data_IF_936735830786
#
_entry.id   IF_936735830786
#
_cell.length_a   1.000
_cell.length_b   1.000
_cell.length_c   1.000
_cell.angle_alpha   90.00
_cell.angle_beta   90.00
_cell.angle_gamma   90.00
#
_symmetry.space_group_name_H-M   'P 1'
#
loop_
_entity.id
_entity.type
_entity.pdbx_description
1 polymer ?
#
# COMPACT_ATOMS: atom_id res chain seq x y z
N UNK A 1 -1.89 -1.73 -16.73
CA UNK A 1 -1.91 -1.38 -15.52
C UNK A 1 -0.64 -0.18 -14.42
N UNK A 2 -0.09 0.17 -14.76
CA UNK A 2 1.17 1.13 -14.46
C UNK A 2 0.75 2.46 -14.72
N UNK A 3 -0.53 2.60 -15.84
CA UNK A 3 -1.21 3.78 -16.40
C UNK A 3 -2.46 3.61 -15.77
N UNK A 4 -2.56 3.09 -14.96
CA UNK A 4 -4.07 3.00 -13.83
C UNK A 4 -3.59 3.77 -12.63
N UNK A 5 -2.98 3.40 -11.99
CA UNK A 5 -2.53 4.39 -10.53
C UNK A 5 -1.61 5.00 -11.11
N UNK A 6 -0.59 5.66 -12.02
CA UNK A 6 -0.02 6.78 -12.66
C UNK A 6 -1.66 7.68 -12.75
N UNK A 7 -2.46 7.49 -13.44
CA UNK A 7 -3.57 8.60 -13.47
C UNK A 7 -4.33 8.54 -12.30
N UNK A 8 -4.32 7.45 -10.65
CA UNK A 8 -5.14 7.49 -9.87
C UNK A 8 -4.19 9.01 -9.09
N UNK A 9 -2.33 8.86 -9.44
CA UNK A 9 -1.69 10.31 -8.53
C UNK A 9 -2.26 10.83 -9.42
N UNK A 10 -2.18 11.33 -10.61
CA UNK A 10 -2.66 12.65 -11.56
C UNK A 10 -3.87 13.04 -11.10
N UNK A 11 -5.09 12.51 -11.11
CA UNK A 11 -6.31 12.64 -10.50
C UNK A 11 -6.38 12.92 -8.94
N UNK A 12 -5.40 12.44 -8.20
CA UNK A 12 -5.31 12.99 -6.41
C UNK A 12 -4.64 14.27 -6.45
N UNK A 13 -3.49 14.46 -7.18
CA UNK A 13 -2.73 15.89 -7.29
C UNK A 13 -3.74 17.05 -7.83
N UNK A 14 -4.66 16.75 -8.64
CA UNK A 14 -5.69 17.59 -9.58
C UNK A 14 -6.96 17.70 -8.39
N UNK A 15 -7.43 17.00 -8.02
CA UNK A 15 -8.44 16.99 -6.55
C UNK A 15 -7.92 17.50 -5.52
N UNK A 16 -6.88 17.46 -5.05
CA UNK A 16 -6.04 17.70 -4.27
C UNK A 16 -5.45 19.01 -4.29
N UNK A 17 -5.39 20.20 -5.54
CA UNK A 17 -5.58 21.61 -5.73
C UNK A 17 -6.79 22.23 -5.95
N UNK A 18 -7.64 21.58 -6.27
CA UNK A 18 -9.27 22.10 -5.54
C UNK A 18 -9.42 22.61 -4.66
N UNK A 19 -8.99 21.78 -3.38
CA UNK A 19 -9.55 21.81 -2.40
C UNK A 19 -8.52 22.91 -0.81
N UNK A 20 -9.41 23.88 0.23
CA UNK A 20 -8.59 24.15 0.97
C UNK A 20 -7.97 22.94 2.15
N UNK A 21 -6.95 23.36 2.04
CA UNK A 21 -6.16 22.39 3.28
C UNK A 21 -5.21 23.48 4.35
N UNK A 22 -5.33 22.50 5.20
CA UNK A 22 -3.92 23.49 6.68
C UNK A 22 -3.08 23.89 6.10
N UNK A 23 -2.46 24.52 6.48
CA UNK A 23 -1.87 25.91 6.15
C UNK A 23 -0.54 25.45 5.64
N UNK A 24 0.39 24.51 6.20
CA UNK A 24 1.64 23.65 5.79
C UNK A 24 1.67 22.83 4.80
N UNK A 25 0.29 21.88 4.62
CA UNK A 25 0.31 20.71 4.25
C UNK A 25 0.08 21.02 2.27
N UNK A 26 -0.46 22.16 1.72
CA UNK A 26 0.29 22.02 0.10
C UNK A 26 1.30 22.08 -0.19
N UNK A 27 2.47 23.25 0.72
CA UNK A 27 3.74 23.29 -0.01
C UNK A 27 4.53 21.96 0.51
N UNK A 28 4.48 20.62 1.31
CA UNK A 28 4.92 19.70 1.63
C UNK A 28 5.20 19.05 0.32
N UNK A 29 3.29 18.83 0.16
CA UNK A 29 2.62 17.77 -1.17
C UNK A 29 3.16 18.35 -2.37
N UNK A 30 3.51 19.52 -2.79
CA UNK A 30 4.04 19.87 -4.00
C UNK A 30 5.52 19.64 -3.51
N UNK A 31 6.08 19.93 -2.91
CA UNK A 31 8.12 19.09 -2.62
C UNK A 31 7.74 17.33 -3.00
N UNK A 32 6.82 16.56 -2.46
CA UNK A 32 6.48 15.60 -2.26
C UNK A 32 6.43 15.13 -3.62
N UNK A 33 5.46 15.41 -4.56
CA UNK A 33 5.44 15.53 -5.95
C UNK A 33 6.34 16.01 -7.17
N UNK A 34 7.22 16.61 -6.43
CA UNK A 34 8.29 17.07 -7.23
C UNK A 34 9.58 15.71 -7.17
N UNK A 35 9.67 15.57 -5.82
CA UNK A 35 10.83 14.14 -5.71
C UNK A 35 10.17 13.40 -6.18
N UNK A 36 8.75 12.82 -6.41
CA UNK A 36 8.24 11.24 -7.55
C UNK A 36 8.73 11.88 -8.83
N UNK A 37 8.26 13.50 -9.18
CA UNK A 37 8.33 13.59 -10.51
C UNK A 37 9.59 13.42 -11.20
N UNK A 38 10.61 14.02 -10.40
CA UNK A 38 12.00 13.77 -10.64
C UNK A 38 12.60 12.33 -10.72
N UNK A 39 12.16 11.46 -9.61
CA UNK A 39 12.21 10.05 -9.68
C UNK A 39 11.77 9.10 -10.91
N UNK A 40 10.98 10.01 -11.16
CA UNK A 40 10.03 9.19 -12.92
C UNK A 40 10.94 9.70 -13.86
N UNK A 41 11.13 10.52 -14.08
CA UNK A 41 11.99 11.35 -14.50
C UNK A 41 13.02 10.64 -15.46
N UNK A 42 13.78 9.74 -14.11
CA UNK A 42 15.56 9.12 -14.01
C UNK A 42 14.94 7.77 -14.39
N UNK A 43 13.75 7.00 -13.70
CA UNK A 43 13.40 5.30 -13.93
C UNK A 43 12.23 5.09 -13.81
N UNK A 44 11.35 5.52 -14.60
CA UNK A 44 9.57 5.21 -15.02
C UNK A 44 9.63 3.87 -14.47
N UNK A 45 10.37 2.92 -14.54
CA UNK A 45 10.01 1.50 -14.48
C UNK A 45 10.47 0.88 -12.97
N UNK A 46 11.32 1.78 -12.55
CA UNK A 46 11.17 1.47 -10.84
C UNK A 46 10.56 2.36 -10.13
N UNK A 47 9.90 3.53 -10.66
CA UNK A 47 8.44 4.00 -10.08
C UNK A 47 7.12 3.70 -10.07
N UNK A 48 7.29 2.96 -11.21
CA UNK A 48 6.22 1.76 -11.75
C UNK A 48 6.13 0.84 -10.64
N UNK A 49 7.02 0.15 -10.43
CA UNK A 49 7.34 -0.92 -9.29
C UNK A 49 6.59 -0.39 -7.52
N UNK A 50 6.59 0.67 -7.21
CA UNK A 50 6.70 1.63 -6.48
C UNK A 50 5.04 1.82 -6.43
N UNK A 51 4.62 2.40 -7.70
CA UNK A 51 3.34 2.42 -7.57
C UNK A 51 2.15 1.40 -7.52
N UNK A 52 2.73 -0.09 -8.33
CA UNK A 52 1.84 -1.01 -8.46
C UNK A 52 2.01 -2.02 -7.09
N UNK A 53 2.21 -1.54 -6.06
CA UNK A 53 2.63 -1.82 -4.90
C UNK A 53 1.42 -1.96 -4.11
N UNK A 54 1.04 -3.12 -3.52
CA UNK A 54 -0.83 -2.84 -3.52
C UNK A 54 -0.98 -1.75 -2.66
N UNK A 55 -0.77 -1.90 -1.51
CA UNK A 55 -0.69 -0.37 -0.51
C UNK A 55 -0.44 0.78 -0.58
N UNK A 56 -0.10 0.91 -1.71
CA UNK A 56 0.05 2.50 -2.95
C UNK A 56 -1.20 2.26 -3.25
N UNK A 57 -2.11 1.22 -4.25
CA UNK A 57 -2.54 1.32 -4.82
C UNK A 57 -4.10 1.68 -3.70
N UNK A 58 -4.07 0.78 -2.64
CA UNK A 58 -5.03 0.64 -1.68
C UNK A 58 -5.01 2.84 -1.05
N UNK A 59 -3.92 2.84 -1.05
CA UNK A 59 -3.79 4.65 -0.30
C UNK A 59 -4.57 5.58 -1.36
N UNK A 60 -4.16 5.61 -2.78
CA UNK A 60 -4.60 6.44 -3.95
C UNK A 60 -6.23 6.16 -4.18
N UNK A 61 -6.43 5.48 -3.61
CA UNK A 61 -7.93 4.80 -3.67
C UNK A 61 -8.87 5.18 -2.76
N UNK A 62 -8.41 5.06 -1.40
CA UNK A 62 -9.45 5.58 -0.06
C UNK A 62 -8.85 6.93 -0.29
N UNK A 63 -8.07 7.55 -0.71
CA UNK A 63 -7.86 9.23 -0.39
C UNK A 63 -8.73 9.56 -1.82
N UNK A 64 -8.89 9.24 -2.79
CA UNK A 64 -9.67 9.37 -4.20
C UNK A 64 -11.29 9.54 -3.31
N UNK A 65 -11.46 8.43 -3.39
CA UNK A 65 -12.46 8.10 -2.69
C UNK A 65 -12.95 9.33 -1.49
N UNK A 66 -12.38 9.28 -0.41
CA UNK A 66 -12.31 10.40 0.23
C UNK A 66 -12.68 11.70 -0.06
N UNK A 67 -11.69 12.38 -1.24
CA UNK A 67 -12.21 13.58 -2.23
C UNK A 67 -13.66 13.42 -2.93
N UNK A 68 -13.76 12.75 -2.72
CA UNK A 68 -15.23 12.09 -3.62
C UNK A 68 -15.54 11.97 -4.87
N UNK A 69 -14.11 11.44 -5.36
CA UNK A 69 -13.62 10.99 -6.47
C UNK A 69 -13.79 9.22 -7.19
N UNK A 70 -14.17 9.43 -8.25
CA UNK A 70 -14.04 8.06 -8.46
C UNK A 70 -12.83 7.15 -8.97
N UNK A 71 -12.01 6.12 -7.98
CA UNK A 71 -10.91 5.70 -8.19
C UNK A 71 -10.45 4.72 -9.44
N UNK A 72 -11.63 4.55 -9.96
CA UNK A 72 -11.27 3.53 -11.43
C UNK A 72 -11.09 4.83 -12.45
N UNK A 73 -11.56 6.11 -12.44
CA UNK A 73 -11.50 6.95 -13.60
C UNK A 73 -12.54 6.90 -14.96
N UNK A 74 -13.38 5.89 -13.93
CA UNK A 74 -14.36 5.43 -15.60
C UNK A 74 -15.99 6.23 -15.19
N UNK A 75 -15.72 7.31 -14.40
CA UNK A 75 -16.79 8.19 -14.95
C UNK A 75 -17.90 7.46 -14.47
N UNK A 76 -18.62 6.62 -13.49
CA UNK A 76 -19.45 5.66 -13.18
C UNK A 76 -19.18 4.82 -11.78
N UNK A 77 -19.24 5.44 -10.92
CA UNK A 77 -18.81 5.82 -8.85
C UNK A 77 -20.50 5.71 -9.10
N UNK A 78 -21.28 4.88 -8.67
CA UNK A 78 -22.62 4.47 -8.11
C UNK A 78 -22.17 5.41 -6.60
N UNK A 79 -22.97 6.91 -6.37
CA UNK A 79 -23.21 7.04 -5.28
C UNK A 79 -23.73 6.35 -4.70
N UNK A 80 -23.38 5.41 -3.75
CA UNK A 80 -24.16 4.35 -2.61
C UNK A 80 -25.20 5.56 -2.07
N UNK A 81 -26.68 5.81 -1.83
CA UNK A 81 -27.75 6.15 -1.13
C UNK A 81 -27.48 5.15 -0.05
N UNK A 82 -26.48 4.66 0.53
CA UNK A 82 -27.05 3.79 1.96
C UNK A 82 -26.42 4.72 2.63
N UNK A 83 -27.13 5.53 3.34
CA UNK A 83 -27.65 6.68 4.23
C UNK A 83 -28.77 6.91 4.34
N UNK A 84 -29.66 7.08 2.94
CA UNK A 84 -31.42 7.19 3.20
C UNK A 84 -31.91 6.37 3.24
N UNK A 85 -32.65 5.83 4.10
CA UNK A 85 -33.60 4.71 4.34
C UNK A 85 -33.83 4.53 5.80
N UNK A 86 -34.41 5.50 6.76
CA UNK A 86 -35.45 4.90 7.67
C UNK A 86 -35.63 6.26 8.74
N UNK A 87 -36.43 7.56 7.65
CA UNK A 87 -37.30 7.61 8.85
C UNK A 87 -38.65 7.71 8.67
N UNK A 88 -39.88 7.17 9.54
CA UNK A 88 -41.28 7.00 9.87
C UNK A 88 -41.32 8.66 9.99
N UNK A 89 -42.54 8.92 8.76
CA UNK A 89 -43.39 10.47 9.76
C UNK A 89 -44.31 10.08 10.81
N UNK A 90 -43.98 10.69 11.14
CA UNK A 90 -44.64 11.08 12.50
C UNK A 90 -44.14 12.51 13.51
N UNK A 91 -45.01 13.73 13.57
CA UNK A 91 -44.68 14.46 14.85
C UNK A 91 -44.10 16.18 14.42
N UNK A 92 -44.82 16.71 13.72
CA UNK A 92 -44.17 18.41 13.99
C UNK A 92 -43.61 18.67 15.53
N UNK A 93 -42.83 19.33 15.33
CA UNK A 93 -42.51 20.50 16.55
C UNK A 93 -41.37 21.23 16.00
N UNK A 94 -41.24 22.79 16.12
CA UNK A 94 -40.21 23.52 15.75
C UNK A 94 -39.03 23.30 16.83
N UNK A 95 -37.80 23.68 16.20
CA UNK A 95 -36.83 24.31 17.24
C UNK A 95 -35.50 24.27 16.80
N UNK A 96 -34.28 24.81 16.97
CA UNK A 96 -32.93 25.01 16.87
C UNK A 96 -32.43 24.92 15.67
N UNK A 97 -31.40 25.49 14.90
CA UNK A 97 -30.50 25.33 14.06
C UNK A 97 -29.38 24.63 15.21
N UNK A 98 -28.58 23.92 15.04
CA UNK A 98 -27.22 23.22 14.91
C UNK A 98 -26.17 22.59 14.23
N UNK A 99 -25.46 23.97 13.54
CA UNK A 99 -24.45 23.57 12.35
C UNK A 99 -22.94 22.83 13.02
N UNK A 100 -22.98 21.92 12.04
CA UNK A 100 -21.42 21.72 12.12
C UNK A 100 -20.76 21.44 13.11
N UNK A 101 -20.19 20.03 13.22
CA UNK A 101 -18.99 19.49 13.30
C UNK A 101 -18.24 18.23 12.90
N UNK A 102 -18.86 17.62 12.18
CA UNK A 102 -17.82 15.92 11.54
C UNK A 102 -17.36 16.26 10.01
N UNK A 103 -17.18 17.87 9.50
CA UNK A 103 -16.16 17.62 8.72
C UNK A 103 -14.79 18.16 9.10
N UNK A 104 -14.30 18.69 10.03
CA UNK A 104 -13.10 18.71 10.78
C UNK A 104 -12.37 17.19 10.89
N UNK A 105 -12.85 16.45 11.53
CA UNK A 105 -12.37 15.25 11.83
C UNK A 105 -11.88 14.49 10.19
N UNK A 106 -12.65 14.37 9.17
CA UNK A 106 -12.74 13.63 8.41
C UNK A 106 -11.52 14.43 7.45
N UNK A 107 -11.60 15.97 7.31
CA UNK A 107 -10.33 16.39 6.81
C UNK A 107 -8.86 16.29 7.37
N UNK A 108 -8.72 16.30 8.05
CA UNK A 108 -8.01 16.21 9.24
C UNK A 108 -7.37 14.49 9.00
N UNK A 109 -8.21 13.60 8.99
CA UNK A 109 -7.80 12.01 8.57
C UNK A 109 -7.48 12.13 7.31
N UNK A 110 -7.86 12.90 6.50
CA UNK A 110 -7.22 12.59 5.28
C UNK A 110 -6.07 13.35 4.76
N UNK A 111 -5.86 14.45 5.88
CA UNK A 111 -4.45 15.29 5.62
C UNK A 111 -3.46 14.25 5.87
N UNK A 112 -3.68 13.86 7.28
CA UNK A 112 -2.88 12.81 7.54
C UNK A 112 -2.34 11.45 6.57
N UNK A 113 -3.74 10.98 5.75
CA UNK A 113 -3.64 10.03 4.62
C UNK A 113 -2.81 10.72 3.44
N UNK A 114 -2.60 11.60 2.87
CA UNK A 114 -2.11 12.48 1.76
C UNK A 114 -0.36 12.58 2.03
N UNK A 115 -0.03 12.90 3.50
CA UNK A 115 1.38 12.78 4.21
C UNK A 115 1.98 11.83 3.88
N UNK A 116 1.20 10.15 3.47
CA UNK A 116 2.04 9.19 2.96
C UNK A 116 2.55 9.46 1.54
N UNK A 117 2.40 10.13 1.01
CA UNK A 117 2.49 10.40 -0.16
C UNK A 117 4.54 10.84 -0.50
N UNK A 118 4.68 11.40 0.99
CA UNK A 118 6.39 11.46 1.37
C UNK A 118 6.63 10.13 1.06
N UNK A 119 6.27 9.38 1.85
CA UNK A 119 6.98 7.82 1.86
C UNK A 119 6.74 6.90 0.81
N UNK A 120 6.03 7.65 -0.49
CA UNK A 120 5.60 6.60 -1.88
C UNK A 120 6.90 7.42 -2.65
N UNK A 121 7.33 8.57 -2.30
CA UNK A 121 7.89 9.50 -3.42
C UNK A 121 9.49 9.01 -2.39
N UNK A 122 9.81 9.00 -1.59
CA UNK A 122 11.16 8.64 -1.04
C UNK A 122 11.72 6.78 -1.56
N UNK A 123 10.48 6.21 -1.59
CA UNK A 123 10.68 4.85 -2.09
C UNK A 123 10.97 4.97 -3.53
N UNK A 124 10.13 5.94 -3.64
CA UNK A 124 10.64 5.50 -5.63
C UNK A 124 11.70 6.49 -5.70
N UNK A 125 12.40 7.47 -5.16
CA UNK A 125 13.77 7.96 -5.68
C UNK A 125 14.47 7.19 -5.06
N UNK A 126 14.23 6.28 -3.88
CA UNK A 126 15.55 5.22 -3.59
C UNK A 126 15.48 4.12 -5.08
N UNK A 127 14.42 3.71 -5.33
CA UNK A 127 14.18 2.66 -6.15
C UNK A 127 14.85 2.95 -8.03
N UNK A 128 14.47 4.14 -8.46
CA UNK A 128 15.21 5.21 -9.38
C UNK A 128 16.95 5.39 -8.55
N UNK A 129 17.40 5.28 -7.50
CA UNK A 129 19.00 5.30 -7.48
C UNK A 129 19.33 6.85 -7.25
N UNK A 130 18.41 7.63 -6.91
CA UNK A 130 18.11 9.23 -6.74
C UNK A 130 18.34 9.49 -5.28
N UNK A 131 19.45 10.23 -4.85
CA UNK A 131 19.72 10.63 -3.57
C UNK A 131 18.42 11.60 -3.07
N UNK A 132 17.71 11.52 -1.95
CA UNK A 132 17.01 12.30 -1.28
C UNK A 132 17.28 12.64 0.14
N UNK A 133 15.96 13.64 0.42
CA UNK A 133 15.83 13.95 1.72
C UNK A 133 14.58 14.52 2.17
N UNK A 134 13.84 13.83 3.05
CA UNK A 134 12.34 14.41 2.76
C UNK A 134 11.90 13.81 4.40
N UNK A 135 10.80 14.70 5.17
CA UNK A 135 10.42 14.51 6.28
C UNK A 135 9.64 13.57 5.90
N UNK A 136 9.32 12.50 6.67
CA UNK A 136 7.84 11.93 6.52
C UNK A 136 7.47 12.01 8.27
N UNK A 137 6.07 11.69 8.12
CA UNK A 137 5.05 10.94 9.24
C UNK A 137 4.36 10.13 9.61
N UNK A 138 5.26 9.57 10.19
CA UNK A 138 4.83 8.22 11.19
C UNK A 138 2.72 8.07 11.45
N UNK A 139 2.29 7.59 11.42
CA UNK A 139 0.90 7.15 11.40
C UNK A 139 0.77 5.84 12.83
N UNK A 140 -0.27 6.01 13.83
CA UNK A 140 0.00 4.61 14.18
C UNK A 140 0.77 3.87 14.82
N UNK A 141 1.85 4.88 15.06
CA UNK A 141 3.07 4.94 15.93
C UNK A 141 4.22 3.86 14.77
N UNK A 142 3.78 3.97 13.94
CA UNK A 142 4.88 3.32 12.76
C UNK A 142 4.82 4.75 11.50
N UNK A 143 6.39 4.66 10.42
CA UNK A 143 6.49 5.17 9.83
C UNK A 143 6.97 3.80 8.53
N UNK A 144 5.95 3.88 7.95
CA UNK A 144 5.41 2.90 6.98
C UNK A 144 6.67 3.69 5.60
N UNK A 145 7.53 2.30 4.79
CA UNK A 145 8.13 2.70 3.41
C UNK A 145 8.02 1.64 2.61
N UNK A 146 7.01 1.84 2.07
CA UNK A 146 6.59 1.10 0.96
C UNK A 146 7.24 0.24 -0.22
N UNK A 147 6.81 -1.12 0.04
CA UNK A 147 7.84 -2.06 -0.29
C UNK A 147 8.74 -2.49 0.18
N UNK A 148 9.40 -2.03 1.31
CA UNK A 148 10.55 -2.11 2.00
C UNK A 148 11.02 -2.41 3.29
N UNK A 149 9.52 -1.84 4.49
CA UNK A 149 9.03 -2.04 5.64
C UNK A 149 8.92 -0.76 6.05
N UNK A 150 9.38 -1.18 7.70
CA UNK A 150 8.24 -0.51 8.09
C UNK A 150 9.51 0.04 9.83
N UNK A 151 9.36 1.84 10.01
CA UNK A 151 9.95 1.84 11.51
C UNK A 151 9.40 2.01 12.61
N UNK A 152 9.04 1.73 13.59
CA UNK A 152 8.17 1.88 14.73
C UNK A 152 8.84 3.28 15.08
N UNK A 153 7.75 4.36 15.30
CA UNK A 153 8.38 5.89 15.83
C UNK A 153 7.21 6.37 16.04
N UNK A 154 7.72 7.13 17.60
CA UNK A 154 6.63 8.25 17.90
C UNK A 154 6.16 9.23 17.44
N UNK A 155 4.55 8.73 17.64
CA UNK A 155 3.89 9.84 16.51
C UNK A 155 3.85 11.04 16.63
N UNK A 156 2.89 11.94 15.86
CA UNK A 156 2.93 13.49 16.08
C UNK A 156 4.19 14.03 15.65
N UNK A 157 5.49 13.55 15.55
CA UNK A 157 6.77 14.20 15.08
C UNK A 157 6.89 13.71 13.81
N UNK A 158 7.34 14.54 12.70
CA UNK A 158 8.21 14.53 11.35
C UNK A 158 9.10 13.82 11.68
N UNK A 159 9.66 13.14 10.68
CA UNK A 159 11.14 12.20 11.22
C UNK A 159 11.80 12.39 9.83
N UNK A 160 12.94 12.65 9.85
CA UNK A 160 14.30 13.01 8.72
C UNK A 160 14.58 12.02 7.94
N UNK A 161 13.89 11.49 6.49
CA UNK A 161 14.51 10.46 6.43
C UNK A 161 15.47 10.94 4.75
N UNK A 162 16.97 10.72 5.08
CA UNK A 162 17.75 10.58 3.80
C UNK A 162 18.27 9.31 2.84
N UNK A 163 18.24 9.22 1.86
CA UNK A 163 18.27 7.54 1.49
C UNK A 163 19.17 7.95 -0.01
N UNK A 164 19.93 7.05 -0.17
CA UNK A 164 20.89 6.95 -1.54
C UNK A 164 20.57 5.75 -1.67
N UNK A 165 21.67 4.58 -3.04
CA UNK A 165 21.02 3.77 -3.51
C UNK A 165 20.96 2.79 -2.42
N UNK A 166 22.21 2.43 -1.78
CA UNK A 166 22.64 1.57 -0.50
C UNK A 166 22.13 1.17 0.71
N UNK A 167 21.85 3.11 0.97
CA UNK A 167 21.58 3.22 2.36
C UNK A 167 20.66 4.28 2.62
N UNK A 168 19.51 3.97 3.51
CA UNK A 168 19.15 4.95 4.38
C UNK A 168 19.24 5.22 5.49
N UNK A 169 18.76 6.49 5.91
CA UNK A 169 18.48 6.95 7.28
C UNK A 169 18.08 7.76 7.62
N UNK A 170 17.41 7.23 8.92
CA UNK A 170 15.96 7.73 9.41
C UNK A 170 16.34 8.10 10.64
N UNK A 171 15.90 9.30 10.86
CA UNK A 171 16.28 10.59 11.94
C UNK A 171 15.42 10.56 12.80
N UNK A 172 15.11 9.60 13.91
CA UNK A 172 14.13 9.77 14.80
C UNK A 172 14.40 10.81 15.95
N UNK A 173 13.04 11.40 16.22
CA UNK A 173 13.38 12.82 17.13
C UNK A 173 13.23 12.49 18.61
N UNK A 174 14.12 11.37 19.00
CA UNK A 174 14.22 11.04 20.21
C UNK A 174 15.81 12.02 21.28
N UNK A 175 15.33 12.01 22.46
CA UNK A 175 16.87 12.14 22.94
C UNK A 175 17.86 11.52 22.40
N UNK A 176 18.83 12.40 22.46
CA UNK A 176 20.22 11.87 21.97
C UNK A 176 20.56 11.71 20.44
N UNK A 177 19.49 11.85 19.54
CA UNK A 177 19.33 11.68 17.99
C UNK A 177 19.23 10.55 17.47
N UNK A 178 19.14 9.68 17.75
CA UNK A 178 19.05 8.25 17.03
C UNK A 178 18.85 8.44 15.81
N UNK A 179 19.85 7.55 15.42
CA UNK A 179 19.57 7.66 13.68
C UNK A 179 19.44 6.07 13.11
N UNK A 180 18.53 5.59 12.57
CA UNK A 180 18.27 4.34 12.21
C UNK A 180 19.19 4.32 10.60
N UNK A 181 20.15 3.22 10.06
CA UNK A 181 20.42 3.23 9.05
C UNK A 181 20.46 1.78 8.51
N UNK A 182 19.43 1.72 7.49
CA UNK A 182 18.77 0.89 6.92
C UNK A 182 20.05 0.69 5.76
N UNK A 183 20.57 -0.85 5.63
CA UNK A 183 21.68 -1.14 3.98
C UNK A 183 20.09 -1.82 3.30
N UNK A 184 20.92 -2.17 1.94
CA UNK A 184 20.12 -2.95 0.99
C UNK A 184 21.30 -4.00 1.65
N UNK A 185 19.94 -4.90 1.24
CA UNK A 185 20.89 -6.87 1.55
C UNK A 185 20.78 -7.34 0.05
N UNK A 186 21.47 -8.52 -0.08
CA UNK A 186 21.60 -8.70 -1.26
C UNK A 186 20.68 -9.10 -2.18
N UNK A 187 19.73 -9.70 -1.74
CA UNK A 187 18.50 -10.03 -2.44
C UNK A 187 17.76 -8.68 -3.15
N UNK A 188 17.32 -8.57 -4.21
CA UNK A 188 16.86 -7.61 -4.63
C UNK A 188 15.12 -6.90 -3.83
N UNK A 189 15.26 -5.92 -3.28
CA UNK A 189 13.93 -5.32 -2.62
C UNK A 189 14.11 -5.78 -0.89
N UNK A 190 15.38 -6.43 -0.37
CA UNK A 190 14.96 -6.53 0.88
C UNK A 190 16.13 -5.72 1.70
N UNK A 191 15.19 -4.90 2.47
CA UNK A 191 16.51 -3.86 3.20
C UNK A 191 16.32 -4.50 4.80
N UNK A 192 17.95 -4.13 5.51
CA UNK A 192 18.28 -4.28 6.50
C UNK A 192 18.74 -3.39 7.66
N UNK A 193 18.23 -3.41 8.94
CA UNK A 193 18.94 -2.92 9.69
C UNK A 193 19.06 -3.93 11.35
N UNK A 194 20.39 -3.10 11.87
CA UNK A 194 20.43 -3.61 13.51
C UNK A 194 19.57 -3.43 14.20
N UNK A 195 19.21 -1.97 14.77
CA UNK A 195 18.24 -1.67 15.29
C UNK A 195 16.83 -2.37 15.28
N UNK A 196 16.07 -2.71 16.40
CA UNK A 196 15.06 -3.33 17.02
C UNK A 196 14.01 -2.36 16.35
N UNK A 197 14.27 -1.14 16.20
CA UNK A 197 12.39 -0.41 15.34
C UNK A 197 12.64 -0.83 14.43
N UNK A 198 13.05 -1.14 13.57
CA UNK A 198 13.50 -1.80 12.30
C UNK A 198 12.32 -3.37 11.97
N UNK A 199 11.35 -3.17 11.22
CA UNK A 199 10.23 -4.07 11.29
C UNK A 199 10.17 -4.01 9.55
N UNK A 200 10.95 -5.30 8.75
CA UNK A 200 11.40 -5.63 7.96
C UNK A 200 9.92 -6.50 7.41
N UNK A 201 9.57 -6.61 6.03
CA UNK A 201 8.89 -7.46 5.54
C UNK A 201 8.97 -8.81 5.52
N UNK A 202 8.14 -9.60 5.40
CA UNK A 202 8.02 -11.11 5.51
C UNK A 202 8.51 -12.05 3.78
N UNK A 203 9.84 -12.18 3.20
CA UNK A 203 9.64 -12.90 2.39
C UNK A 203 9.19 -14.31 2.69
N UNK A 204 8.35 -14.79 1.66
CA UNK A 204 7.66 -16.12 1.20
C UNK A 204 8.79 -16.95 0.53
N UNK A 205 8.87 -18.38 0.58
CA UNK A 205 9.81 -19.19 -0.11
C UNK A 205 8.46 -19.26 -1.60
N UNK A 206 9.95 -19.49 -2.55
CA UNK A 206 9.72 -19.84 -3.95
C UNK A 206 9.04 -18.81 -4.71
N UNK A 207 8.88 -17.60 -4.54
CA UNK A 207 7.89 -16.44 -5.41
C UNK A 207 9.09 -15.08 -4.80
N UNK A 208 8.60 -13.67 -5.60
CA UNK A 208 9.16 -12.55 -5.16
C UNK A 208 7.53 -12.23 -4.04
N UNK A 209 7.28 -12.77 -3.78
CA UNK A 209 5.64 -12.59 -3.24
C UNK A 209 6.65 -12.22 -1.09
N UNK A 210 5.91 -10.93 -0.68
CA UNK A 210 5.96 -11.21 0.63
C UNK A 210 4.78 -11.16 1.73
N UNK A 211 4.76 -11.75 2.61
CA UNK A 211 3.97 -11.34 3.33
C UNK A 211 4.06 -9.80 4.35
N UNK A 212 3.03 -8.98 4.20
CA UNK A 212 3.06 -7.36 4.60
C UNK A 212 1.92 -7.20 6.08
N UNK A 213 2.36 -7.27 6.83
CA UNK A 213 1.60 -7.16 8.00
C UNK A 213 2.11 -5.37 8.66
N UNK A 214 2.22 -5.03 8.31
CA UNK A 214 3.13 -3.50 8.40
C UNK A 214 2.12 -2.16 8.13
N UNK A 215 2.05 -2.12 6.58
CA UNK A 215 1.64 -1.00 6.15
C UNK A 215 0.10 -0.40 6.42
N UNK A 216 0.20 0.66 6.86
CA UNK A 216 -1.40 1.16 7.19
C UNK A 216 -2.44 1.34 6.31
N UNK A 217 -2.26 1.47 4.82
CA UNK A 217 -3.43 1.16 4.15
C UNK A 217 -3.58 -0.18 3.08
N UNK A 218 -3.26 -1.23 4.60
CA UNK A 218 -3.83 -3.09 4.25
C UNK A 218 -5.53 -2.89 3.70
N UNK A 219 -6.00 -2.60 3.39
CA UNK A 219 -7.36 -1.84 2.89
C UNK A 219 -7.87 -3.13 2.09
N UNK A 220 -8.10 -4.17 2.54
CA UNK A 220 -9.25 -4.99 1.70
C UNK A 220 -10.51 -4.53 1.10
N UNK A 221 -10.98 -4.91 0.19
CA UNK A 221 -12.62 -4.51 0.16
C UNK A 221 -13.58 -5.27 1.32
N UNK A 222 -12.84 -6.78 1.28
CA UNK A 222 -13.54 -7.30 2.40
C UNK A 222 -12.78 -8.28 3.31
N UNK A 223 -13.06 -8.18 4.71
CA UNK A 223 -12.10 -8.57 5.99
C UNK A 223 -11.69 -7.86 6.75
N UNK A 224 -11.14 -8.40 7.76
CA UNK A 224 -10.03 -7.64 8.79
C UNK A 224 -8.91 -7.71 9.05
N UNK A 225 -7.82 -6.67 8.16
CA UNK A 225 -6.40 -6.83 8.20
C UNK A 225 -5.90 -7.31 10.02
N UNK A 226 -4.98 -8.45 9.55
CA UNK A 226 -4.25 -8.88 10.72
C UNK A 226 -3.46 -7.91 11.18
N UNK A 227 -3.55 -8.31 12.52
CA UNK A 227 -2.24 -7.34 13.04
C UNK A 227 -0.99 -7.88 13.20
N UNK A 228 0.05 -7.13 13.88
CA UNK A 228 1.31 -7.11 13.49
C UNK A 228 1.42 -8.93 14.03
N UNK A 229 2.10 -10.02 12.96
CA UNK A 229 1.84 -11.41 13.06
C UNK A 229 3.16 -11.47 14.27
N UNK A 230 2.76 -12.47 15.55
CA UNK A 230 3.76 -13.03 15.80
C UNK A 230 4.17 -14.34 15.50
N UNK A 231 5.85 -14.22 15.84
CA UNK A 231 6.39 -15.31 15.32
C UNK A 231 6.23 -16.84 14.78
N UNK A 232 5.24 -17.46 15.59
CA UNK A 232 4.48 -18.23 15.69
C UNK A 232 4.07 -18.31 14.06
N UNK A 233 2.76 -17.02 14.35
CA UNK A 233 2.22 -17.47 13.13
C UNK A 233 2.78 -16.96 11.72
N UNK A 234 4.09 -16.10 11.60
CA UNK A 234 4.58 -15.72 10.59
C UNK A 234 5.53 -17.15 9.95
N UNK A 235 5.95 -17.97 10.92
CA UNK A 235 6.70 -19.15 10.60
C UNK A 235 5.40 -20.46 10.05
N UNK A 236 3.75 -20.34 10.69
CA UNK A 236 2.97 -21.28 9.97
C UNK A 236 2.97 -20.63 8.67
N UNK A 237 2.77 -19.33 8.25
CA UNK A 237 2.41 -18.80 6.75
C UNK A 237 3.52 -19.43 6.12
N UNK A 238 5.22 -19.09 6.38
CA UNK A 238 6.02 -19.35 5.46
C UNK A 238 5.81 -20.89 5.51
N UNK A 239 5.43 -21.77 6.08
CA UNK A 239 5.76 -23.15 5.84
C UNK A 239 4.32 -23.70 4.84
N UNK A 240 3.41 -23.40 5.03
CA UNK A 240 1.64 -23.53 4.39
C UNK A 240 2.29 -22.92 3.17
N UNK A 241 2.43 -21.16 2.71
CA UNK A 241 2.75 -21.02 1.31
C UNK A 241 3.84 -22.11 0.35
N UNK A 242 4.98 -22.53 1.62
CA UNK A 242 6.21 -23.22 0.80
C UNK A 242 5.88 -24.44 0.30
N UNK A 243 5.01 -25.11 0.95
CA UNK A 243 4.24 -26.12 0.40
C UNK A 243 3.14 -26.19 -0.51
N UNK A 244 2.53 -25.44 -0.42
CA UNK A 244 1.11 -24.80 -1.17
C UNK A 244 2.51 -24.59 -2.90
N UNK A 245 3.19 -23.80 -2.58
CA UNK A 245 3.55 -23.32 -4.31
C UNK A 245 4.50 -25.02 -4.55
N UNK A 246 5.58 -25.31 -3.94
CA UNK A 246 6.14 -26.87 -4.02
C UNK A 246 4.91 -27.50 -4.69
N UNK A 247 3.93 -27.92 -3.75
CA UNK A 247 2.70 -28.39 -4.74
C UNK A 247 2.15 -28.01 -6.11
N UNK A 248 2.19 -26.56 -6.51
CA UNK A 248 1.89 -26.20 -7.43
C UNK A 248 2.71 -26.38 -8.37
N UNK A 249 3.96 -26.24 -8.21
CA UNK A 249 4.56 -26.19 -8.93
C UNK A 249 5.00 -27.60 -9.54
N UNK A 250 4.70 -29.12 -8.55
CA UNK A 250 4.72 -30.43 -9.61
C UNK A 250 3.48 -30.77 -9.91
N UNK A 251 2.63 -29.88 -9.94
CA UNK A 251 0.90 -29.96 -10.47
C UNK A 251 0.67 -29.45 -11.45
N UNK A 252 1.28 -28.25 -11.75
CA UNK A 252 0.70 -27.45 -13.04
C UNK A 252 1.78 -26.14 -12.74
N UNK A 253 3.29 -26.39 -13.70
CA UNK A 253 4.42 -25.58 -13.19
C UNK A 253 4.03 -24.59 -14.48
N UNK A 254 3.34 -24.18 -15.19
CA UNK A 254 3.07 -23.08 -15.99
C UNK A 254 2.31 -22.24 -14.87
N UNK A 255 1.71 -22.32 -14.38
CA UNK A 255 0.92 -21.45 -13.08
C UNK A 255 1.54 -21.57 -11.67
N UNK A 256 2.44 -22.39 -11.77
CA UNK A 256 3.25 -21.59 -10.11
C UNK A 256 4.31 -20.65 -11.15
N UNK A 257 4.71 -20.72 -12.10
CA UNK A 257 5.36 -19.67 -12.78
C UNK A 257 5.05 -18.01 -12.85
N UNK A 258 3.53 -18.39 -13.41
CA UNK A 258 2.61 -17.63 -13.38
C UNK A 258 2.41 -16.41 -12.37
N UNK A 259 1.77 -17.66 -10.93
CA UNK A 259 2.17 -17.08 -9.36
C UNK A 259 3.77 -16.10 -9.43
N UNK A 260 4.57 -17.25 -9.23
CA UNK A 260 5.77 -16.80 -8.84
C UNK A 260 5.89 -15.01 -9.72
N UNK A 261 5.62 -15.10 -10.68
CA UNK A 261 5.88 -13.73 -11.57
C UNK A 261 4.54 -12.56 -11.10
N UNK A 262 3.43 -12.90 -10.87
CA UNK A 262 2.26 -12.29 -10.34
C UNK A 262 2.02 -11.95 -8.91
N UNK A 263 2.13 -12.65 -7.75
CA UNK A 263 2.35 -12.31 -7.02
C UNK A 263 3.23 -11.48 -6.07
N UNK A 264 3.20 -10.69 -5.61
CA UNK A 264 4.12 -9.23 -5.28
C UNK A 264 3.56 -9.59 -3.21
N UNK A 265 2.46 -9.68 -3.12
CA UNK A 265 2.22 -9.17 -1.55
C UNK A 265 1.17 -9.88 -0.86
N UNK A 266 1.29 -10.78 0.07
CA UNK A 266 0.44 -11.34 1.01
C UNK A 266 0.19 -10.69 1.96
N UNK A 267 -1.07 -9.84 2.44
CA UNK A 267 -2.01 -8.92 3.23
C UNK A 267 -2.78 -9.94 4.10
N UNK A 268 -1.95 -10.50 5.39
CA UNK A 268 -2.78 -11.09 5.81
C UNK A 268 -3.84 -10.97 6.95
N UNK A 269 -4.82 -11.87 6.51
CA UNK A 269 -6.58 -10.91 7.86
C UNK A 269 -6.63 -11.71 8.99
N UNK A 270 -7.06 -11.28 9.89
CA UNK A 270 -7.57 -12.01 10.50
C UNK A 270 -8.78 -12.78 10.36
N UNK A 271 -9.60 -12.16 9.59
CA UNK A 271 -11.18 -12.74 9.42
C UNK A 271 -11.40 -12.08 7.55
N UNK A 272 -12.24 -12.78 6.93
CA UNK A 272 -12.82 -12.48 5.87
C UNK A 272 -12.32 -13.54 4.87
N UNK A 273 -13.12 -13.70 3.19
CA UNK A 273 -12.15 -14.53 2.47
C UNK A 273 -10.99 -13.71 1.60
N UNK A 274 -10.29 -15.16 1.35
CA UNK A 274 -9.46 -14.78 0.64
C UNK A 274 -9.80 -14.68 -0.89
N UNK A 275 -8.98 -13.38 -1.51
CA UNK A 275 -9.19 -12.59 -2.55
C UNK A 275 -7.83 -12.28 -3.44
N UNK A 276 -8.05 -12.53 -4.56
CA UNK A 276 -6.53 -11.32 -5.13
C UNK A 276 -7.35 -9.95 -4.76
N UNK A 277 -6.15 -9.09 -5.20
CA UNK A 277 -6.19 -7.87 -5.10
C UNK A 277 -5.93 -7.12 -6.09
N UNK A 278 -5.73 -5.64 -6.43
CA UNK A 278 -4.79 -4.82 -7.69
C UNK A 278 -3.67 -5.25 -7.27
N UNK A 279 -2.87 -5.11 -8.39
CA UNK A 279 -1.20 -5.00 -8.58
C UNK A 279 -0.56 -6.62 -7.40
N UNK A 280 -0.81 -7.41 -8.20
CA UNK A 280 -0.47 -8.57 -7.29
C UNK A 280 -0.54 -8.63 -5.90
N UNK A 281 -1.50 -7.93 -5.29
CA UNK A 281 -1.96 -8.70 -3.73
C UNK A 281 -2.81 -9.66 -3.57
N UNK A 282 -2.75 -10.80 -2.72
CA UNK A 282 -3.77 -11.25 -2.12
C UNK A 282 -4.13 -11.35 -0.78
N UNK A 283 -5.19 -11.08 -0.33
CA UNK A 283 -6.21 -10.89 1.04
C UNK A 283 -6.35 -12.12 1.36
N UNK A 284 -5.46 -12.70 2.83
CA UNK A 284 -5.83 -14.34 2.71
C UNK A 284 -5.76 -13.82 4.51
N UNK A 285 -6.91 -14.98 5.00
CA UNK A 285 -6.80 -15.81 5.96
C UNK A 285 -5.44 -16.51 6.27
N UNK A 286 -4.68 -17.17 7.60
CA UNK A 286 -3.96 -17.87 7.52
C UNK A 286 -4.56 -19.36 7.16
N UNK A 287 -4.25 -19.87 5.75
CA UNK A 287 -4.84 -20.95 5.09
C UNK A 287 -4.33 -22.31 6.29
N UNK A 288 -5.58 -23.01 6.23
CA UNK A 288 -5.91 -24.12 7.32
C UNK A 288 -4.97 -25.43 6.89
N UNK A 289 -4.72 -25.58 5.15
CA UNK A 289 -3.60 -26.39 4.97
C UNK A 289 -3.32 -25.84 3.86
N UNK A 290 -1.91 -26.55 3.00
CA UNK A 290 -1.67 -25.88 1.78
C UNK A 290 -2.40 -26.41 0.81
N UNK A 291 -3.31 -26.88 0.61
CA UNK A 291 -4.02 -27.47 -0.72
C UNK A 291 -5.01 -26.34 -0.33
N UNK A 292 -5.50 -25.77 0.61
CA UNK A 292 -6.76 -24.62 0.36
C UNK A 292 -5.77 -23.46 -0.22
N UNK A 293 -4.70 -23.10 0.10
CA UNK A 293 -4.20 -21.98 -0.36
C UNK A 293 -3.65 -22.27 -1.80
N UNK A 294 -3.46 -23.70 -2.16
CA UNK A 294 -3.50 -24.20 -3.54
C UNK A 294 -4.91 -23.72 -4.58
N UNK A 295 -5.65 -24.46 -4.33
CA UNK A 295 -6.69 -24.00 -4.65
C UNK A 295 -7.37 -22.48 -4.85
N UNK A 296 -7.11 -21.40 -4.10
CA UNK A 296 -7.04 -19.73 -4.02
C UNK A 296 -5.92 -19.42 -5.10
N UNK A 297 -4.89 -19.87 -5.49
CA UNK A 297 -3.50 -19.59 -6.18
C UNK A 297 -4.30 -20.08 -7.83
N UNK A 298 -5.11 -21.23 -7.51
CA UNK A 298 -5.18 -21.53 -8.89
C UNK A 298 -6.49 -20.86 -9.40
N UNK A 299 -7.53 -20.20 -8.38
CA UNK A 299 -8.44 -19.58 -8.74
C UNK A 299 -8.45 -18.35 -9.35
N UNK A 300 -7.38 -17.51 -8.92
CA UNK A 300 -6.43 -16.51 -9.35
C UNK A 300 -6.66 -16.00 -10.81
N UNK A 301 -7.04 -15.13 -11.87
CA UNK A 301 -7.74 -14.74 -13.21
C UNK A 301 -5.97 -14.98 -13.85
N UNK A 302 -5.81 -16.08 -14.55
CA UNK A 302 -4.43 -15.80 -15.73
C UNK A 302 -4.73 -14.46 -16.49
N UNK A 303 -3.76 -13.68 -16.85
CA UNK A 303 -4.04 -12.69 -17.69
C UNK A 303 -3.93 -13.21 -18.87
N UNK A 304 -5.20 -12.86 -20.05
CA UNK A 304 -5.55 -12.93 -20.92
C UNK A 304 -4.67 -13.24 -21.79
N UNK A 305 -3.94 -14.28 -22.08
CA UNK A 305 -2.53 -14.70 -23.31
C UNK A 305 -3.43 -13.75 -24.50
N UNK A 306 -2.47 -12.15 -24.44
CA UNK A 306 -1.99 -11.85 -25.74
C UNK A 306 -2.50 -12.88 -27.00
N UNK A 307 -3.76 -13.05 -27.63
CA UNK A 307 -3.01 -14.02 -28.93
C UNK A 307 -2.30 -13.08 -29.95
N UNK A 308 -1.47 -13.92 -30.27
CA UNK A 308 -0.75 -13.32 -31.77
C UNK A 308 -1.50 -13.46 -32.58
N UNK A 309 -1.72 -12.16 -33.54
CA UNK A 309 -2.34 -12.25 -34.99
C UNK A 309 -1.52 -13.34 -35.61
N UNK A 310 -2.64 -14.30 -35.67
CA UNK A 310 -2.36 -15.24 -36.74
C UNK A 310 -2.62 -13.93 -37.87
N UNK A 311 -1.02 -14.36 -38.71
CA UNK A 311 -0.76 -13.82 -40.28
C UNK A 311 -1.91 -14.88 -40.81
N UNK A 312 -2.61 -14.33 -41.74
CA UNK A 312 -3.15 -15.33 -42.89
C UNK A 312 -2.16 -15.32 -43.71
N UNK A 313 -1.87 -16.94 -44.22
CA UNK A 313 -1.02 -17.80 -45.36
C UNK A 313 -1.61 -16.83 -47.06
#
# INVERSE_FOLDING_TARGET
MADIVARQLRSLRDAVAGRSWPERLPARLEEHWRLLDTAWSTDPDAVHKVLAYPTVSGWAEQCLRRLGQDPAGNGNWPVSEAGAGAMSEAGAGAGAATGGTTGGGEDSALALDLEHLAAVAACAALRAGRPFSVELLPRAGVLALPALGAVAAPEGHRVLVTGTTDIVRIHLPRPGGQVIVLRRGWRPGVWRSADPSWLPLHPLPGARAVLDDLDPFRAPANGTPAGRLQPARRLRWRKVWGEATALLERTDPERSAHVAEHIRCVIPLEEGPTTAGPSGAVFATLPASPAHLLALLRGSPAPKRDRAPVQPA
#
